data_IF_225125373604
#
_entry.id   IF_225125373604
#
_cell.length_a   1.000
_cell.length_b   1.000
_cell.length_c   1.000
_cell.angle_alpha   90.00
_cell.angle_beta   90.00
_cell.angle_gamma   90.00
#
_symmetry.space_group_name_H-M   'P 1'
#
loop_
_entity.id
_entity.type
_entity.pdbx_description
1 polymer ?
#
# COMPACT_ATOMS: atom_id res chain seq x y z
N UNK A 1 -22.25 -42.63 -34.01
CA UNK A 1 -21.60 -42.91 -32.58
C UNK A 1 -20.35 -42.94 -32.42
N UNK A 2 -20.64 -41.62 -31.78
CA UNK A 2 -18.73 -40.83 -31.48
C UNK A 2 -18.46 -41.89 -30.26
N UNK A 3 -17.03 -41.83 -30.47
CA UNK A 3 -16.02 -41.67 -28.87
C UNK A 3 -15.18 -41.06 -29.47
N UNK A 4 -14.44 -40.19 -28.46
CA UNK A 4 -13.72 -39.11 -28.29
C UNK A 4 -12.34 -39.18 -27.94
N UNK A 5 -11.63 -38.79 -28.87
CA UNK A 5 -9.84 -38.82 -28.63
C UNK A 5 -9.37 -36.98 -28.56
N UNK A 6 -8.79 -37.09 -27.19
CA UNK A 6 -8.52 -35.38 -26.95
C UNK A 6 -7.56 -34.83 -27.97
N UNK A 7 -7.42 -33.55 -27.90
CA UNK A 7 -6.53 -32.74 -28.03
C UNK A 7 -6.31 -31.43 -27.20
N UNK A 8 -5.50 -31.32 -26.40
CA UNK A 8 -4.85 -29.96 -25.77
C UNK A 8 -4.78 -28.37 -26.81
N UNK A 9 -5.13 -27.88 -26.25
CA UNK A 9 -4.36 -26.23 -26.71
C UNK A 9 -4.72 -25.27 -25.87
N UNK A 10 -3.95 -24.73 -25.91
CA UNK A 10 -3.31 -23.26 -25.28
C UNK A 10 -4.46 -22.17 -25.81
N UNK A 11 -4.71 -21.01 -25.10
CA UNK A 11 -4.88 -20.11 -25.20
C UNK A 11 -4.28 -18.87 -24.76
N UNK A 12 -3.79 -18.86 -26.06
CA UNK A 12 -2.26 -17.62 -25.77
C UNK A 12 -3.55 -15.88 -25.25
N UNK A 13 -2.88 -15.73 -24.16
CA UNK A 13 -2.51 -13.78 -23.85
C UNK A 13 -1.87 -13.37 -25.40
N UNK A 14 -2.82 -12.65 -25.78
CA UNK A 14 -2.42 -11.33 -26.58
C UNK A 14 -2.40 -10.34 -26.05
N UNK A 15 -1.22 -9.84 -25.85
CA UNK A 15 -0.48 -8.48 -25.19
C UNK A 15 -0.55 -7.28 -26.46
N UNK A 16 -1.55 -6.71 -26.35
CA UNK A 16 -1.04 -5.83 -27.43
C UNK A 16 -0.21 -4.93 -26.98
N UNK A 17 1.41 -4.85 -27.90
CA UNK A 17 2.37 -4.37 -27.70
C UNK A 17 2.50 -2.85 -28.92
N UNK A 18 2.43 -1.82 -29.10
CA UNK A 18 2.10 -0.81 -29.54
C UNK A 18 3.96 -0.57 -30.54
N UNK A 19 3.64 -0.13 -31.64
CA UNK A 19 5.06 -0.43 -32.59
C UNK A 19 5.65 0.91 -32.05
N UNK A 20 6.72 1.61 -31.98
CA UNK A 20 7.78 2.54 -32.07
C UNK A 20 8.47 1.99 -32.71
N UNK A 21 8.70 1.98 -33.96
CA UNK A 21 9.81 2.47 -35.41
C UNK A 21 10.55 3.40 -35.26
N UNK A 22 11.92 3.64 -34.94
CA UNK A 22 12.63 4.83 -35.93
C UNK A 22 14.03 4.36 -35.81
N UNK A 23 14.55 3.99 -37.04
CA UNK A 23 15.45 3.71 -38.03
C UNK A 23 16.82 4.86 -37.35
N UNK A 24 18.07 3.34 -37.72
CA UNK A 24 19.68 3.93 -37.80
C UNK A 24 19.85 4.55 -38.96
N UNK A 25 21.08 5.51 -38.91
CA UNK A 25 21.89 5.76 -40.20
C UNK A 25 22.66 6.58 -39.43
N UNK A 26 24.06 5.76 -39.14
CA UNK A 26 25.28 6.52 -39.91
C UNK A 26 26.10 7.89 -39.35
N UNK A 27 27.43 7.46 -38.54
CA UNK A 27 28.67 8.09 -38.58
C UNK A 27 29.24 9.31 -39.24
N UNK A 28 29.91 9.87 -38.06
CA UNK A 28 31.59 10.33 -38.05
C UNK A 28 32.13 11.35 -37.37
N UNK A 29 32.93 11.03 -36.75
CA UNK A 29 34.26 12.05 -35.90
C UNK A 29 33.72 13.24 -35.28
N UNK A 30 34.63 13.26 -34.00
CA UNK A 30 35.63 13.95 -33.91
C UNK A 30 35.68 15.14 -32.73
N UNK A 31 36.89 14.96 -31.95
CA UNK A 31 36.85 16.39 -31.03
C UNK A 31 36.55 16.19 -29.37
N UNK A 32 37.31 16.44 -28.57
CA UNK A 32 37.35 16.11 -27.38
C UNK A 32 37.97 17.55 -26.66
N UNK A 33 36.69 18.15 -25.94
CA UNK A 33 37.01 19.25 -24.92
C UNK A 33 35.91 19.28 -23.70
N UNK A 34 37.18 19.35 -22.57
CA UNK A 34 37.11 19.38 -21.41
C UNK A 34 36.41 20.78 -21.04
N UNK A 35 35.57 20.92 -20.56
CA UNK A 35 34.82 22.49 -19.58
C UNK A 35 33.63 22.03 -19.05
N UNK A 36 33.84 22.42 -17.50
CA UNK A 36 33.25 23.04 -16.54
C UNK A 36 31.59 22.89 -16.02
N UNK A 37 31.69 21.91 -14.88
CA UNK A 37 30.21 21.81 -14.18
C UNK A 37 29.72 22.98 -14.07
N UNK A 38 28.49 23.26 -14.66
CA UNK A 38 27.44 24.28 -14.22
C UNK A 38 26.24 23.41 -13.54
N UNK A 39 26.17 23.27 -12.35
CA UNK A 39 25.39 22.55 -11.30
C UNK A 39 24.34 23.58 -11.35
N UNK A 40 23.16 23.14 -12.22
CA UNK A 40 22.04 23.66 -12.11
C UNK A 40 21.21 22.55 -11.31
N UNK A 41 21.18 23.49 -10.18
CA UNK A 41 20.37 22.48 -8.91
C UNK A 41 18.75 22.77 -9.65
N UNK A 42 18.63 22.04 -10.29
CA UNK A 42 17.05 21.92 -11.13
C UNK A 42 16.20 21.60 -9.74
N UNK A 43 15.93 22.56 -8.95
CA UNK A 43 14.74 22.77 -7.94
C UNK A 43 13.82 21.84 -8.75
N UNK A 44 13.44 20.76 -7.99
CA UNK A 44 12.25 20.26 -8.24
C UNK A 44 11.25 21.24 -7.66
N UNK A 45 11.00 21.95 -7.75
CA UNK A 45 9.50 22.00 -7.71
C UNK A 45 8.79 20.91 -7.64
N UNK A 46 8.16 20.44 -6.54
CA UNK A 46 7.16 19.89 -6.48
C UNK A 46 5.98 20.78 -6.77
N UNK A 47 5.61 20.65 -8.11
CA UNK A 47 4.91 20.88 -9.09
C UNK A 47 3.28 19.51 -7.83
N UNK A 48 2.80 20.57 -6.76
CA UNK A 48 1.99 19.37 -7.00
C UNK A 48 0.75 19.55 -8.07
N UNK A 49 0.97 18.90 -9.29
CA UNK A 49 0.23 17.67 -9.90
C UNK A 49 -1.34 17.65 -9.11
N UNK A 50 -1.98 18.22 -9.46
CA UNK A 50 -3.65 18.04 -9.55
C UNK A 50 -3.77 16.76 -9.07
N UNK A 51 -3.52 16.16 -8.06
CA UNK A 51 -3.83 14.69 -7.94
C UNK A 51 -5.56 14.33 -8.96
N UNK A 52 -5.17 13.56 -9.93
CA UNK A 52 -6.72 13.31 -10.46
C UNK A 52 -7.16 12.39 -9.65
N UNK A 53 -7.90 13.13 -9.07
CA UNK A 53 -8.52 11.98 -7.60
C UNK A 53 -9.96 11.89 -8.59
N UNK A 54 -9.58 9.91 -8.87
CA UNK A 54 -11.10 9.29 -8.89
C UNK A 54 -11.85 9.77 -8.50
N UNK A 55 -12.38 9.76 -7.60
CA UNK A 55 -13.67 10.48 -6.89
C UNK A 55 -14.53 11.83 -7.38
N UNK A 56 -13.55 12.61 -7.48
CA UNK A 56 -13.57 14.20 -8.13
C UNK A 56 -13.86 13.69 -9.68
N UNK A 57 -13.12 12.73 -10.26
CA UNK A 57 -13.45 12.64 -11.56
C UNK A 57 -14.94 11.73 -11.96
N UNK A 58 -15.68 11.22 -10.93
CA UNK A 58 -16.70 10.19 -11.23
C UNK A 58 -18.14 11.30 -10.95
N UNK A 59 -18.55 10.57 -11.86
CA UNK A 59 -20.11 11.44 -12.59
C UNK A 59 -21.29 11.24 -11.36
N UNK A 60 -21.62 11.84 -11.21
CA UNK A 60 -22.63 11.73 -10.16
C UNK A 60 -23.73 10.20 -10.56
N UNK A 61 -24.14 10.11 -11.60
CA UNK A 61 -24.81 8.82 -11.99
C UNK A 61 -23.56 7.16 -11.41
N UNK A 62 -22.28 7.82 -11.54
CA UNK A 62 -21.48 6.88 -11.17
C UNK A 62 -21.34 6.66 -9.80
N UNK A 63 -21.64 7.30 -9.37
CA UNK A 63 -21.83 7.13 -7.52
C UNK A 63 -22.59 6.78 -7.35
N UNK A 64 -23.48 7.19 -7.54
CA UNK A 64 -25.17 7.10 -7.43
C UNK A 64 -25.51 4.92 -7.58
N UNK A 65 -24.52 4.44 -8.68
CA UNK A 65 -24.57 3.51 -9.24
C UNK A 65 -23.88 2.60 -8.03
N UNK A 66 -22.60 3.17 -7.69
CA UNK A 66 -21.87 2.52 -6.35
C UNK A 66 -22.74 2.73 -5.65
N UNK A 67 -23.69 3.80 -4.92
CA UNK A 67 -24.54 3.52 -3.39
C UNK A 67 -25.48 2.17 -3.93
N UNK A 68 -26.66 2.51 -4.88
CA UNK A 68 -27.70 1.76 -5.40
C UNK A 68 -26.55 -0.21 -5.41
N UNK A 69 -25.50 -0.16 -5.69
CA UNK A 69 -25.07 -1.82 -6.24
C UNK A 69 -24.61 -2.03 -4.60
N UNK A 70 -23.89 -1.30 -4.06
CA UNK A 70 -23.54 -1.63 -2.65
C UNK A 70 -24.56 -1.60 -1.76
N UNK A 71 -25.58 -1.33 -1.52
CA UNK A 71 -26.85 -1.41 -1.06
C UNK A 71 -27.55 -3.00 -1.21
N UNK A 72 -27.26 -3.41 -2.73
CA UNK A 72 -27.35 -4.75 -3.40
C UNK A 72 -26.80 -5.80 -2.47
N UNK A 73 -25.82 -5.58 -2.61
CA UNK A 73 -24.10 -6.48 -1.98
C UNK A 73 -24.11 -6.60 -0.19
N UNK A 74 -24.78 -5.40 0.26
CA UNK A 74 -23.89 -5.12 1.41
C UNK A 74 -24.61 -6.51 2.57
N UNK A 75 -26.34 -6.88 2.11
CA UNK A 75 -26.15 -8.05 3.08
C UNK A 75 -25.29 -9.29 3.04
N UNK A 76 -24.76 -9.15 1.80
CA UNK A 76 -23.73 -10.11 1.94
C UNK A 76 -22.46 -10.26 2.16
N UNK A 77 -21.93 -8.84 2.08
CA UNK A 77 -20.64 -8.01 2.30
C UNK A 77 -19.82 -9.20 3.08
N UNK A 78 -20.12 -9.42 3.94
CA UNK A 78 -18.80 -10.30 5.25
C UNK A 78 -18.82 -11.73 4.50
N UNK A 79 -19.53 -12.24 4.16
CA UNK A 79 -19.41 -13.68 3.20
C UNK A 79 -18.09 -13.41 1.67
N UNK A 80 -18.39 -12.05 1.24
CA UNK A 80 -17.80 -11.82 0.58
C UNK A 80 -16.35 -11.59 0.78
N UNK A 81 -15.98 -10.66 1.66
CA UNK A 81 -15.09 -10.20 2.46
C UNK A 81 -13.94 -11.41 2.87
N UNK A 82 -14.94 -12.31 3.18
CA UNK A 82 -14.13 -13.22 3.46
C UNK A 82 -13.78 -14.22 2.71
N UNK A 83 -14.45 -14.62 1.51
CA UNK A 83 -13.99 -15.38 0.56
C UNK A 83 -12.39 -14.20 -0.14
N UNK A 84 -12.38 -13.03 -0.41
CA UNK A 84 -11.64 -11.71 -0.64
C UNK A 84 -10.00 -12.19 0.29
N UNK A 85 -10.41 -12.56 1.68
CA UNK A 85 -8.72 -12.87 2.60
C UNK A 85 -9.03 -14.07 2.20
N UNK A 86 -9.38 -15.04 2.27
CA UNK A 86 -9.00 -16.29 2.07
C UNK A 86 -8.66 -16.43 0.51
N UNK A 87 -8.60 -16.02 -0.32
CA UNK A 87 -7.63 -15.89 -1.80
C UNK A 87 -6.75 -15.18 -1.85
N UNK A 88 -6.55 -14.15 -1.01
CA UNK A 88 -5.44 -13.02 -0.90
C UNK A 88 -4.36 -14.42 0.14
N UNK A 89 -4.73 -15.12 1.49
CA UNK A 89 -3.71 -16.08 1.74
C UNK A 89 -3.47 -16.89 1.31
N UNK A 90 -4.53 -17.27 0.32
CA UNK A 90 -3.90 -18.12 -0.80
C UNK A 90 -2.98 -18.24 -1.44
N UNK A 91 -2.97 -16.80 -2.59
CA UNK A 91 -1.68 -16.09 -2.79
C UNK A 91 -0.71 -15.47 -2.56
N UNK A 92 -0.72 -15.22 -1.14
CA UNK A 92 0.82 -14.27 -0.04
C UNK A 92 0.34 -15.54 1.42
N UNK A 93 1.05 -16.24 1.21
CA UNK A 93 1.20 -17.18 2.76
C UNK A 93 1.17 -16.20 3.53
N UNK A 94 2.24 -15.18 3.48
CA UNK A 94 2.63 -13.84 4.59
C UNK A 94 1.66 -13.91 5.46
N UNK A 95 0.35 -12.95 4.55
CA UNK A 95 -0.50 -12.72 5.46
C UNK A 95 -1.48 -13.86 6.28
N UNK A 96 -1.56 -14.85 5.81
CA UNK A 96 -2.16 -16.13 6.52
C UNK A 96 -1.11 -16.01 8.10
N UNK A 97 0.14 -16.17 7.94
CA UNK A 97 0.61 -16.18 8.93
C UNK A 97 0.60 -14.59 9.79
N UNK A 98 0.38 -13.57 9.07
CA UNK A 98 0.02 -12.49 10.38
C UNK A 98 -1.02 -12.50 10.96
N UNK A 99 -1.78 -13.27 10.50
CA UNK A 99 -2.90 -13.36 11.15
C UNK A 99 -3.18 -14.88 11.97
N UNK A 100 -2.30 -15.28 11.80
CA UNK A 100 -2.08 -16.97 12.51
C UNK A 100 -1.76 -16.00 14.06
N UNK A 101 -0.83 -15.32 13.63
CA UNK A 101 0.19 -14.70 14.47
C UNK A 101 -1.33 -14.15 15.57
N UNK A 102 -1.82 -12.68 14.75
CA UNK A 102 -2.66 -12.07 15.63
C UNK A 102 -3.27 -12.82 16.15
N UNK A 103 -3.86 -14.28 15.94
CA UNK A 103 -4.94 -15.12 16.83
C UNK A 103 -4.58 -15.82 18.09
N UNK A 104 -3.09 -16.43 17.77
CA UNK A 104 -2.26 -16.29 18.98
C UNK A 104 -2.07 -15.49 20.09
N UNK A 105 -2.07 -14.53 19.64
CA UNK A 105 -1.74 -12.77 20.35
C UNK A 105 -3.28 -12.69 21.23
N UNK A 106 -4.73 -12.78 20.16
CA UNK A 106 -5.54 -12.77 20.86
C UNK A 106 -6.15 -13.56 21.86
N UNK A 107 -5.73 -15.07 21.89
CA UNK A 107 -5.56 -16.22 22.97
C UNK A 107 -5.47 -15.70 23.95
N UNK A 108 -3.98 -15.04 23.89
CA UNK A 108 -3.48 -14.77 24.97
C UNK A 108 -3.74 -13.21 25.89
N UNK A 109 -4.58 -12.54 24.93
CA UNK A 109 -4.94 -10.72 25.66
C UNK A 109 -6.16 -11.14 26.48
N UNK A 110 -6.82 -12.30 26.44
CA UNK A 110 -8.27 -12.39 26.91
C UNK A 110 -8.30 -11.60 28.61
N UNK A 111 -7.25 -11.74 29.21
CA UNK A 111 -7.47 -11.28 30.42
C UNK A 111 -7.33 -10.14 30.90
N UNK A 112 -6.65 -9.04 29.82
CA UNK A 112 -6.01 -7.62 30.87
C UNK A 112 -6.44 -6.55 29.67
N UNK A 113 -7.16 -6.64 28.46
CA UNK A 113 -6.96 -5.25 27.61
C UNK A 113 -8.51 -5.47 26.15
N UNK A 114 -9.04 -4.11 25.87
CA UNK A 114 -9.42 -4.03 24.96
C UNK A 114 -8.26 -4.41 23.49
N UNK A 115 -8.19 -4.94 23.68
CA UNK A 115 -7.05 -4.83 22.45
C UNK A 115 -7.86 -5.88 20.70
N UNK A 116 -8.66 -4.80 20.30
CA UNK A 116 -9.00 -5.54 19.21
C UNK A 116 -8.43 -6.38 18.12
N UNK A 117 -8.74 -7.83 18.20
CA UNK A 117 -8.17 -8.56 17.56
C UNK A 117 -8.06 -8.32 16.02
N UNK A 118 -6.60 -8.36 16.17
CA UNK A 118 -6.25 -8.25 14.45
C UNK A 118 -6.62 -9.82 13.41
N UNK A 119 -8.07 -10.26 13.67
CA UNK A 119 -8.07 -11.65 13.33
C UNK A 119 -8.50 -11.47 12.10
N UNK A 120 -8.95 -12.72 11.12
CA UNK A 120 -9.78 -12.49 9.60
C UNK A 120 -11.19 -12.64 9.92
N UNK A 121 -11.63 -12.80 10.86
CA UNK A 121 -13.04 -12.25 11.30
C UNK A 121 -13.67 -11.24 11.71
N UNK A 122 -12.56 -10.11 12.33
CA UNK A 122 -12.40 -8.53 12.29
C UNK A 122 -12.09 -8.39 11.63
N UNK A 123 -11.15 -8.19 10.51
CA UNK A 123 -10.97 -8.09 9.87
C UNK A 123 -12.08 -7.74 8.31
N UNK A 124 -12.67 -8.72 8.44
CA UNK A 124 -14.03 -9.24 7.67
C UNK A 124 -14.71 -7.90 7.95
N UNK A 125 -15.02 -7.85 9.40
CA UNK A 125 -16.31 -6.80 9.67
C UNK A 125 -15.86 -5.38 9.19
N UNK A 126 -14.96 -4.97 9.57
CA UNK A 126 -13.93 -3.95 9.32
C UNK A 126 -13.52 -3.71 8.18
N UNK A 127 -13.50 -4.31 7.23
CA UNK A 127 -13.53 -4.01 6.03
C UNK A 127 -14.96 -3.77 4.95
N UNK A 128 -15.98 -4.62 5.97
CA UNK A 128 -17.39 -3.80 5.31
C UNK A 128 -17.91 -2.95 5.77
N UNK A 129 -16.93 -2.22 7.02
CA UNK A 129 -17.77 -1.07 7.62
C UNK A 129 -17.12 -0.13 6.68
N UNK A 130 -15.41 -0.68 6.41
CA UNK A 130 -14.44 0.55 5.73
C UNK A 130 -15.18 0.58 4.17
N UNK A 131 -15.26 -0.39 3.54
CA UNK A 131 -16.70 0.39 2.30
C UNK A 131 -17.57 0.67 2.53
N UNK A 132 -18.03 0.63 4.00
CA UNK A 132 -19.56 1.78 3.88
C UNK A 132 -19.25 3.27 4.04
N UNK A 133 -18.26 3.26 4.66
CA UNK A 133 -17.81 4.91 5.21
C UNK A 133 -16.99 5.43 3.71
N UNK A 134 -16.49 4.38 2.73
CA UNK A 134 -16.04 4.90 1.44
C UNK A 134 -17.44 5.35 0.81
N UNK A 135 -18.09 4.21 0.71
CA UNK A 135 -19.27 4.88 -0.30
C UNK A 135 -20.34 6.18 0.40
N UNK A 136 -20.39 5.77 1.88
CA UNK A 136 -21.26 6.57 1.87
C UNK A 136 -20.76 8.54 1.86
N UNK A 137 -19.30 8.66 1.81
CA UNK A 137 -18.80 9.64 1.68
C UNK A 137 -17.89 10.08 0.10
N UNK A 138 -18.91 9.63 -0.73
CA UNK A 138 -18.37 9.80 -2.22
C UNK A 138 -18.55 11.25 -3.07
N UNK A 139 -19.34 11.96 -2.03
CA UNK A 139 -19.34 13.42 -2.35
C UNK A 139 -18.37 14.25 -1.76
N UNK A 140 -17.42 13.39 -0.67
CA UNK A 140 -16.60 14.20 0.19
C UNK A 140 -15.43 14.01 0.22
N UNK A 141 -14.71 14.08 -0.99
CA UNK A 141 -13.23 13.95 -1.79
C UNK A 141 -11.99 13.80 -0.33
N UNK A 142 -12.04 14.72 0.08
CA UNK A 142 -11.18 14.87 1.32
C UNK A 142 -11.55 14.03 2.54
N UNK A 143 -12.29 13.33 2.90
CA UNK A 143 -12.97 12.55 4.05
C UNK A 143 -12.71 11.24 3.19
N UNK A 144 -13.00 10.52 1.96
CA UNK A 144 -12.81 9.58 1.61
C UNK A 144 -11.51 9.54 1.50
N UNK A 145 -10.18 10.23 1.03
CA UNK A 145 -8.74 10.36 0.98
C UNK A 145 -8.53 10.00 2.70
N UNK A 146 -8.55 10.68 3.18
CA UNK A 146 -8.78 10.41 4.92
C UNK A 146 -8.93 9.10 4.96
N UNK A 147 -10.07 8.79 5.19
CA UNK A 147 -10.43 7.21 5.58
C UNK A 147 -9.78 6.06 4.92
N UNK A 148 -9.13 6.44 3.50
CA UNK A 148 -8.61 5.46 2.75
C UNK A 148 -6.99 5.19 3.74
N UNK A 149 -6.71 6.65 3.72
CA UNK A 149 -5.21 6.70 3.92
C UNK A 149 -4.81 6.18 5.37
N UNK A 150 -5.69 6.46 6.30
CA UNK A 150 -5.63 5.93 7.80
C UNK A 150 -5.80 4.45 7.31
N UNK A 151 -5.97 3.41 7.25
CA UNK A 151 -5.84 2.12 6.69
C UNK A 151 -4.93 1.66 6.35
N UNK A 152 -4.03 2.61 5.60
CA UNK A 152 -2.63 2.15 5.01
C UNK A 152 -1.71 2.68 6.16
N UNK A 153 -1.72 3.72 6.59
CA UNK A 153 -1.20 4.18 7.94
C UNK A 153 -1.05 3.44 8.98
N UNK A 154 -2.57 2.68 9.50
CA UNK A 154 -2.12 1.66 10.57
C UNK A 154 -1.49 0.70 10.25
N UNK A 155 -1.52 -0.23 9.11
CA UNK A 155 -0.62 -0.84 8.74
C UNK A 155 0.90 -0.68 8.42
N UNK A 156 1.22 0.28 8.42
CA UNK A 156 2.54 0.45 8.38
C UNK A 156 3.88 -0.36 9.24
N UNK A 157 3.05 -0.20 10.67
CA UNK A 157 3.69 -0.85 12.03
C UNK A 157 3.82 -2.38 11.43
N UNK A 158 3.25 -2.95 10.86
CA UNK A 158 3.46 -4.19 10.24
C UNK A 158 4.59 -4.80 9.47
N UNK A 159 5.43 -3.49 8.68
CA UNK A 159 6.37 -3.49 7.92
C UNK A 159 7.84 -3.96 8.53
N UNK A 160 7.54 -3.81 10.17
CA UNK A 160 8.98 -3.94 10.75
C UNK A 160 9.01 -5.84 11.18
N UNK A 161 7.38 -5.33 12.09
CA UNK A 161 7.50 -6.83 13.10
C UNK A 161 6.95 -8.01 12.39
N UNK A 162 6.38 -7.88 11.45
CA UNK A 162 5.69 -8.78 9.98
C UNK A 162 6.28 -8.91 9.00
N UNK A 163 7.44 -7.67 8.54
CA UNK A 163 7.10 -7.98 7.22
C UNK A 163 6.68 -8.30 5.99
N UNK A 164 5.34 -6.89 6.41
CA UNK A 164 4.14 -6.50 5.42
C UNK A 164 4.76 -5.82 4.64
N UNK A 165 5.04 -5.96 3.38
CA UNK A 165 5.26 -5.26 2.15
C UNK A 165 3.88 -4.05 1.41
N UNK A 166 4.40 -3.21 0.66
CA UNK A 166 3.03 -2.75 -0.34
C UNK A 166 2.37 -3.56 -1.46
N UNK A 167 3.54 -4.31 -1.79
CA UNK A 167 2.82 -5.64 -2.72
C UNK A 167 1.57 -5.94 -2.54
N UNK A 168 1.36 -6.22 -0.94
CA UNK A 168 0.28 -7.16 -0.85
C UNK A 168 -0.81 -6.28 -0.51
N UNK A 169 -0.99 -4.99 -0.89
CA UNK A 169 -1.97 -4.11 -1.04
C UNK A 169 -3.01 -4.31 -2.80
N UNK A 170 -1.67 -4.36 -3.24
CA UNK A 170 -1.73 -4.91 -5.16
C UNK A 170 -2.88 -6.22 -5.12
N UNK A 171 -1.70 -7.14 -3.93
CA UNK A 171 -2.89 -8.62 -4.24
C UNK A 171 -4.35 -8.33 -3.81
N UNK A 172 -4.34 -7.36 -2.77
CA UNK A 172 -5.75 -7.24 -2.18
C UNK A 172 -6.80 -6.64 -3.01
N UNK A 173 -6.20 -5.66 -3.81
CA UNK A 173 -7.00 -4.87 -4.61
C UNK A 173 -7.20 -5.77 -6.48
N UNK A 174 -6.70 -6.80 -6.47
CA UNK A 174 -6.56 -7.08 -7.50
C UNK A 174 -7.82 -7.97 -7.29
N UNK A 175 -7.64 -8.94 -6.06
CA UNK A 175 -8.70 -9.66 -5.85
C UNK A 175 -10.11 -8.78 -5.14
N UNK A 176 -9.90 -7.85 -4.86
CA UNK A 176 -11.27 -7.49 -4.47
C UNK A 176 -12.13 -6.75 -5.88
N UNK A 177 -11.07 -6.59 -6.82
CA UNK A 177 -11.71 -6.24 -8.48
C UNK A 177 -11.95 -7.67 -8.83
N UNK A 178 -11.76 -8.60 -8.55
CA UNK A 178 -11.92 -9.73 -9.64
C UNK A 178 -13.54 -10.25 -8.49
N UNK A 179 -13.69 -10.29 -7.60
CA UNK A 179 -14.74 -10.88 -6.83
C UNK A 179 -15.79 -9.69 -6.63
N UNK A 180 -15.51 -8.62 -6.35
CA UNK A 180 -16.70 -7.82 -6.55
C UNK A 180 -17.22 -7.50 -7.88
N UNK A 181 -16.47 -7.34 -8.51
CA UNK A 181 -16.51 -7.18 -10.15
C UNK A 181 -17.62 -8.20 -11.15
N UNK A 182 -17.51 -9.50 -10.58
CA UNK A 182 -17.95 -10.96 -11.02
C UNK A 182 -19.60 -10.60 -10.20
N UNK A 183 -20.02 -9.94 -9.19
CA UNK A 183 -21.44 -9.95 -8.90
C UNK A 183 -22.12 -9.39 -9.83
N UNK A 184 -23.26 -10.40 -9.77
CA UNK A 184 -24.60 -10.05 -10.55
C UNK A 184 -24.89 -8.47 -10.31
N UNK A 185 -24.88 -8.33 -9.05
CA UNK A 185 -25.41 -6.82 -8.91
C UNK A 185 -24.76 -5.92 -9.50
N UNK A 186 -23.59 -6.34 -9.86
CA UNK A 186 -22.47 -5.10 -10.75
C UNK A 186 -22.43 -5.15 -11.93
N UNK A 187 -22.51 -6.72 -12.77
CA UNK A 187 -22.40 -7.02 -14.14
C UNK A 187 -23.94 -6.42 -14.92
N UNK A 188 -24.68 -6.07 -14.64
CA UNK A 188 -26.23 -5.85 -14.63
C UNK A 188 -25.40 -4.24 -15.74
N UNK A 189 -24.82 -3.57 -15.19
CA UNK A 189 -24.40 -2.28 -15.84
C UNK A 189 -22.70 -2.16 -16.22
N UNK A 190 -22.59 -2.21 -17.49
CA UNK A 190 -21.53 -1.62 -17.92
C UNK A 190 -20.51 -0.18 -17.27
N UNK A 191 -21.56 0.60 -16.57
CA UNK A 191 -21.29 1.58 -16.42
C UNK A 191 -20.99 1.71 -14.43
N UNK A 192 -21.69 0.88 -13.99
CA UNK A 192 -21.92 0.51 -12.58
C UNK A 192 -20.32 -0.27 -12.55
N UNK A 193 -19.94 -1.44 -13.22
CA UNK A 193 -19.11 -2.03 -13.05
C UNK A 193 -17.36 -1.52 -13.22
N UNK A 194 -17.79 0.00 -14.50
CA UNK A 194 -16.77 0.79 -14.75
C UNK A 194 -16.28 1.71 -13.60
N UNK A 195 -17.74 2.25 -12.30
CA UNK A 195 -17.38 2.78 -11.69
C UNK A 195 -16.80 1.89 -10.07
N UNK A 196 -16.78 0.81 -9.79
CA UNK A 196 -16.54 0.21 -8.69
C UNK A 196 -14.48 -0.25 -9.25
N UNK A 197 -14.61 -0.60 -10.69
CA UNK A 197 -13.14 -0.78 -10.74
C UNK A 197 -12.31 0.65 -10.56
N UNK A 198 -12.82 1.86 -11.02
CA UNK A 198 -12.21 3.19 -10.70
C UNK A 198 -12.17 3.39 -9.06
N UNK A 199 -13.15 3.09 -8.33
CA UNK A 199 -13.52 2.83 -6.69
C UNK A 199 -12.03 2.34 -5.88
N UNK A 200 -11.82 0.52 -6.46
CA UNK A 200 -11.20 -0.24 -5.72
C UNK A 200 -10.03 0.41 -6.37
N UNK A 201 -9.26 0.93 -7.62
CA UNK A 201 -8.16 1.02 -8.11
C UNK A 201 -7.75 2.65 -7.00
N UNK A 202 -8.72 3.42 -6.97
CA UNK A 202 -8.45 4.22 -6.12
C UNK A 202 -8.28 4.03 -5.11
N UNK A 203 -8.48 3.52 -4.32
CA UNK A 203 -8.98 2.74 -2.77
C UNK A 203 -7.26 2.33 -2.76
N UNK A 204 -6.79 1.00 -3.45
CA UNK A 204 -6.05 0.54 -3.24
C UNK A 204 -4.51 1.44 -3.59
N UNK A 205 -4.44 2.12 -4.71
CA UNK A 205 -3.78 3.33 -4.55
C UNK A 205 -3.48 4.31 -2.98
N UNK A 206 -4.12 4.80 -3.00
CA UNK A 206 -4.71 5.65 -1.69
C UNK A 206 -3.63 5.08 -0.57
N UNK A 207 -4.50 3.56 -0.09
CA UNK A 207 -3.59 2.71 1.10
C UNK A 207 -2.25 2.24 0.88
N UNK A 208 -2.28 1.86 -0.53
CA UNK A 208 -0.51 1.68 -0.88
C UNK A 208 0.57 2.96 -0.43
N UNK A 209 -0.28 4.09 -1.26
CA UNK A 209 0.62 5.54 -1.17
C UNK A 209 0.70 6.39 0.43
N UNK A 210 -0.21 6.06 1.30
CA UNK A 210 -0.33 6.35 2.57
C UNK A 210 0.83 5.20 3.54
N UNK A 211 0.86 3.85 3.25
CA UNK A 211 1.32 3.00 3.79
C UNK A 211 3.08 3.51 3.46
N UNK A 212 3.43 3.10 2.37
CA UNK A 212 4.83 4.10 1.63
C UNK A 212 5.20 5.12 2.52
N UNK A 213 4.31 5.53 2.29
CA UNK A 213 5.07 7.32 3.45
C UNK A 213 5.18 7.00 4.77
N UNK A 214 3.83 6.19 5.14
CA UNK A 214 4.16 6.14 6.68
C UNK A 214 5.49 5.18 7.50
N UNK A 215 5.83 4.03 6.23
CA UNK A 215 7.03 3.53 6.13
C UNK A 215 7.87 4.45 6.20
N UNK A 216 7.92 5.12 5.47
CA UNK A 216 9.85 6.05 5.57
C UNK A 216 9.47 6.90 6.45
N UNK A 217 8.02 7.91 6.83
CA UNK A 217 8.34 8.50 8.21
C UNK A 217 8.69 7.84 9.67
N UNK A 218 8.43 6.30 9.64
CA UNK A 218 8.78 5.73 11.02
C UNK A 218 10.55 5.55 11.04
N UNK A 219 10.92 5.19 9.07
CA UNK A 219 12.23 4.86 9.39
C UNK A 219 12.87 5.96 9.93
N UNK A 220 12.94 6.79 8.99
CA UNK A 220 13.45 8.32 9.42
C UNK A 220 13.62 8.37 10.78
N UNK A 221 12.84 8.50 11.40
CA UNK A 221 12.17 8.55 13.21
C UNK A 221 13.09 7.98 13.74
N UNK A 222 13.41 7.09 13.50
CA UNK A 222 14.31 5.52 14.22
C UNK A 222 15.85 5.65 13.70
N UNK A 223 15.87 6.00 12.74
CA UNK A 223 17.28 7.06 12.47
C UNK A 223 17.80 8.10 13.54
N UNK A 224 16.80 9.12 13.56
CA UNK A 224 17.16 10.39 14.18
C UNK A 224 17.43 9.67 15.53
N UNK A 225 16.34 9.19 15.83
CA UNK A 225 16.58 8.25 17.30
C UNK A 225 18.38 7.77 17.56
N UNK A 226 18.47 6.93 16.60
CA UNK A 226 19.85 6.19 16.86
C UNK A 226 20.97 7.54 16.52
N UNK A 227 20.33 8.44 15.87
CA UNK A 227 22.25 9.56 15.78
C UNK A 227 22.10 10.03 17.41
N UNK A 228 20.66 10.42 17.91
CA UNK A 228 20.80 10.89 19.12
C UNK A 228 21.51 10.25 20.31
N UNK A 229 21.00 8.83 20.13
CA UNK A 229 21.57 7.80 20.96
C UNK A 229 23.67 7.93 20.76
N UNK A 230 23.74 7.98 19.21
CA UNK A 230 25.41 8.09 19.42
C UNK A 230 26.09 9.25 19.47
N UNK A 231 25.27 10.57 19.23
CA UNK A 231 26.37 11.72 19.94
C UNK A 231 25.97 11.64 21.36
N UNK A 232 25.09 10.76 22.10
CA UNK A 232 25.26 11.24 23.71
C UNK A 232 26.76 10.43 24.26
N UNK A 233 26.50 9.13 23.57
CA UNK A 233 27.97 8.19 23.87
C UNK A 233 29.11 9.24 23.49
N UNK A 234 29.48 9.69 21.94
CA UNK A 234 30.08 10.03 21.99
C UNK A 234 30.57 11.55 23.19
N UNK A 235 29.65 12.42 23.60
CA UNK A 235 29.40 12.74 24.63
C UNK A 235 30.21 12.61 26.08
N UNK A 236 29.50 11.38 26.13
CA UNK A 236 30.07 10.72 27.40
C UNK A 236 31.84 10.11 27.15
N UNK A 237 32.13 9.75 26.28
CA UNK A 237 33.14 9.16 26.03
C UNK A 237 34.53 10.64 25.58
N UNK A 238 34.32 11.62 25.68
CA UNK A 238 34.92 12.92 25.67
C UNK A 238 34.68 13.55 26.62
N UNK A 239 33.46 13.39 27.88
CA UNK A 239 33.87 13.80 29.27
C UNK A 239 34.64 13.09 30.10
N UNK A 240 34.95 11.74 29.76
CA UNK A 240 35.34 10.62 30.40
C UNK A 240 37.38 10.68 30.16
N UNK A 241 37.28 11.02 28.38
CA UNK A 241 38.81 11.69 28.32
C UNK A 241 39.13 12.99 28.66
N UNK A 242 38.40 14.24 29.48
CA UNK A 242 38.89 15.00 30.27
C UNK A 242 39.45 14.78 31.26
N UNK A 243 38.65 13.83 32.04
CA UNK A 243 38.92 13.30 33.21
C UNK A 243 40.13 12.78 33.43
N UNK A 244 40.94 12.08 32.64
CA UNK A 244 42.22 11.33 32.49
C UNK A 244 43.32 11.90 32.30
N UNK A 245 43.13 13.57 32.04
CA UNK A 245 44.14 14.33 31.81
C UNK A 245 44.76 15.10 32.84
N UNK A 246 43.85 15.14 34.21
CA UNK A 246 44.00 16.08 35.62
C UNK A 246 44.56 15.17 36.90
N UNK A 247 45.29 13.83 36.68
CA UNK A 247 46.07 12.87 37.61
C UNK A 247 47.68 12.93 37.19
N UNK A 248 47.80 13.38 36.02
CA UNK A 248 49.59 12.89 35.90
C UNK A 248 50.27 14.82 36.45
N UNK A 249 50.37 14.76 37.86
CA UNK A 249 50.97 16.24 38.07
C UNK A 249 50.97 16.22 39.57
N UNK A 250 51.61 15.38 40.34
CA UNK A 250 52.43 16.28 41.61
C UNK A 250 53.04 14.40 42.01
N UNK A 251 54.64 14.03 41.39
CA UNK A 251 54.99 13.49 42.78
C UNK A 251 56.45 14.14 42.56
N UNK A 252 57.54 14.15 43.90
CA UNK A 252 59.07 14.73 43.61
C UNK A 252 58.56 15.68 44.59
N UNK A 253 58.75 16.14 45.51
CA UNK A 253 60.55 16.07 47.22
C UNK A 253 59.57 16.02 48.32
#
# INVERSE_FOLDING_TARGET
>A
MDTSKGISNSLDLRRCRSLRNNISKSSLSGVSRLGSGSGKTRSRSRQHLEENCAIRNMTSTQKTSLVCSWKAIKPNANSLMRKIFIELEAVAPKVKQIFAKAAILDCFAKETSESKSGTIDEHVKLFTKFMDDVILNLDRETEVKNIIRKVGQSHAVLNNSCSFHSNLWEHLGEIAMQKICQLDAIQKSRETCKAWRMLIAFVTDEVRSAYDEQVKIARRSSVDVQKETNNEGDFYDKMKNLQLHEEDGYDSK
#
